data_IF_102427087443
#
_entry.id   IF_102427087443
#
_cell.length_a   1.000
_cell.length_b   1.000
_cell.length_c   1.000
_cell.angle_alpha   90.00
_cell.angle_beta   90.00
_cell.angle_gamma   90.00
#
_symmetry.space_group_name_H-M   'P 1'
#
loop_
_entity.id
_entity.type
_entity.pdbx_description
1 polymer ?
#
# COMPACT_ATOMS: atom_id res chain seq x y z
N UNK A 1 -23.06 9.01 3.62
CA UNK A 1 -22.43 8.76 2.70
C UNK A 1 -22.07 9.25 1.32
N UNK A 2 -21.32 10.17 1.09
CA UNK A 2 -21.15 10.91 -0.40
C UNK A 2 -21.45 10.10 -1.60
N UNK A 3 -21.66 8.63 -1.80
CA UNK A 3 -22.35 7.90 -2.55
C UNK A 3 -21.37 7.30 -3.76
N UNK A 4 -19.82 6.89 -2.55
CA UNK A 4 -19.12 6.39 -3.25
C UNK A 4 -19.17 4.99 -3.10
N UNK A 5 -19.31 4.22 -4.14
CA UNK A 5 -19.64 2.67 -4.33
C UNK A 5 -18.24 1.85 -4.70
N UNK A 6 -16.59 2.40 -4.74
CA UNK A 6 -16.05 1.66 -5.20
C UNK A 6 -15.15 1.23 -3.84
N UNK A 7 -13.81 0.56 -4.12
CA UNK A 7 -13.54 0.09 -2.77
C UNK A 7 -12.84 1.24 -1.86
N UNK A 8 -12.45 1.16 -0.44
CA UNK A 8 -12.12 1.58 0.05
C UNK A 8 -11.09 0.86 0.78
N UNK A 9 -9.83 1.77 0.87
CA UNK A 9 -8.19 1.23 1.50
C UNK A 9 -8.36 2.27 3.22
N UNK A 10 -8.10 1.65 3.98
CA UNK A 10 -7.46 1.86 5.40
C UNK A 10 -5.97 1.88 5.52
N UNK A 11 -4.92 3.07 4.66
CA UNK A 11 -3.66 2.64 4.41
C UNK A 11 -2.77 2.63 5.44
N UNK A 12 -3.44 2.88 6.47
CA UNK A 12 -2.53 2.28 8.56
C UNK A 12 -3.29 0.93 9.03
N UNK A 13 -4.50 0.39 8.22
CA UNK A 13 -5.01 -0.68 8.96
C UNK A 13 -5.81 -0.83 9.98
N UNK A 14 -6.12 -1.54 10.70
CA UNK A 14 -7.01 -1.65 11.79
C UNK A 14 -6.13 -1.53 13.09
N UNK A 15 -6.29 -1.09 14.01
CA UNK A 15 -6.09 -0.58 15.52
C UNK A 15 -6.69 -1.20 16.94
N UNK A 16 -7.99 -1.55 16.36
CA UNK A 16 -8.38 -2.68 17.70
C UNK A 16 -9.53 -3.41 17.17
N UNK A 17 -9.99 -4.49 18.29
CA UNK A 17 -10.65 -5.96 16.66
C UNK A 17 -12.42 -4.84 16.51
N UNK A 18 -12.56 -3.95 17.29
CA UNK A 18 -13.55 -3.46 16.74
C UNK A 18 -13.42 -2.71 15.12
N UNK A 19 -12.48 -2.32 14.69
CA UNK A 19 -11.94 -1.38 13.35
C UNK A 19 -12.12 -2.85 12.56
N UNK A 20 -11.24 -4.20 12.55
CA UNK A 20 -12.05 -4.97 11.87
C UNK A 20 -13.53 -5.53 11.51
N UNK A 21 -14.09 -5.54 12.60
CA UNK A 21 -15.74 -5.90 12.80
C UNK A 21 -15.95 -4.61 11.69
N UNK A 22 -15.82 -3.12 11.66
CA UNK A 22 -16.15 -2.16 10.66
C UNK A 22 -15.79 -2.65 9.26
N UNK A 23 -14.49 -2.90 8.92
CA UNK A 23 -13.76 -3.50 7.75
C UNK A 23 -14.71 -4.32 7.14
N UNK A 24 -15.64 -5.52 7.76
CA UNK A 24 -15.77 -6.62 7.53
C UNK A 24 -17.46 -6.28 7.33
N UNK A 25 -17.88 -5.72 8.03
CA UNK A 25 -19.39 -5.00 8.21
C UNK A 25 -20.02 -4.10 6.66
N UNK A 26 -18.65 -2.98 6.24
CA UNK A 26 -18.54 -2.41 5.52
C UNK A 26 -18.20 -2.31 4.19
N UNK A 27 -17.46 -3.37 3.76
CA UNK A 27 -16.26 -4.49 2.99
C UNK A 27 -15.16 -3.52 2.81
N UNK A 28 -14.82 -2.88 3.85
CA UNK A 28 -13.33 -2.10 3.66
C UNK A 28 -12.46 -2.65 3.59
N UNK A 29 -11.50 -2.55 2.74
CA UNK A 29 -9.62 -3.01 2.60
C UNK A 29 -8.86 -2.60 3.61
N UNK A 30 -7.63 -3.31 4.05
CA UNK A 30 -6.81 -2.43 5.21
C UNK A 30 -5.76 -2.96 5.17
N UNK A 31 -4.67 -2.66 5.62
CA UNK A 31 -3.13 -2.47 5.12
C UNK A 31 -2.96 -3.56 7.01
N UNK A 32 -2.23 -4.32 6.65
CA UNK A 32 -1.66 -4.88 7.56
C UNK A 32 -0.09 -5.39 7.46
N UNK A 33 0.64 -4.02 8.51
CA UNK A 33 1.84 -3.83 8.47
C UNK A 33 3.02 -4.40 9.84
N UNK A 34 2.13 -4.88 10.65
CA UNK A 34 2.84 -5.10 12.12
C UNK A 34 2.09 -6.76 12.65
N UNK A 35 3.16 -7.98 13.47
CA UNK A 35 2.14 -8.65 13.73
C UNK A 35 0.84 -9.10 14.35
N UNK A 36 1.03 -8.03 15.44
CA UNK A 36 -0.30 -7.77 16.24
C UNK A 36 -1.92 -7.63 15.57
N UNK A 37 -1.63 -7.00 14.32
CA UNK A 37 -2.65 -7.12 13.33
C UNK A 37 -2.94 -8.34 12.25
N UNK A 38 -2.14 -9.20 12.33
CA UNK A 38 -2.37 -10.56 12.32
C UNK A 38 -2.83 -11.39 12.70
N UNK A 39 -2.43 -11.59 14.71
CA UNK A 39 -2.70 -11.93 15.48
C UNK A 39 -4.33 -11.76 15.99
N UNK A 40 -5.08 -10.35 15.67
CA UNK A 40 -5.91 -9.37 15.93
C UNK A 40 -6.87 -10.17 14.77
N UNK A 41 -6.47 -10.26 13.63
CA UNK A 41 -7.24 -11.17 12.56
C UNK A 41 -7.31 -12.37 12.94
N UNK A 42 -6.25 -13.80 13.13
CA UNK A 42 -6.41 -14.86 14.07
C UNK A 42 -7.78 -14.90 14.45
N UNK A 43 -7.87 -14.03 15.49
CA UNK A 43 -8.65 -14.16 16.74
C UNK A 43 -10.13 -13.41 16.20
N UNK A 44 -10.03 -12.64 15.11
CA UNK A 44 -11.94 -12.42 15.17
C UNK A 44 -12.25 -12.83 14.38
N UNK A 45 -13.69 -13.33 14.76
CA UNK A 45 -14.65 -13.82 14.34
C UNK A 45 -15.55 -13.21 13.08
N UNK A 46 -15.42 -13.62 11.88
CA UNK A 46 -15.53 -12.85 10.98
C UNK A 46 -17.39 -13.02 10.06
N UNK A 47 -17.75 -12.75 9.87
CA UNK A 47 -18.87 -13.34 8.50
C UNK A 47 -18.80 -13.20 6.84
N UNK A 48 -17.85 -12.44 7.04
CA UNK A 48 -17.04 -11.88 6.08
C UNK A 48 -15.57 -11.77 5.60
N UNK A 49 -14.58 -12.50 5.17
CA UNK A 49 -13.66 -12.22 4.83
C UNK A 49 -12.67 -11.12 4.86
N UNK A 50 -11.83 -10.56 5.19
CA UNK A 50 -11.05 -9.37 4.71
C UNK A 50 -9.90 -9.93 3.50
N UNK A 51 -10.04 -8.62 2.62
CA UNK A 51 -9.11 -8.35 1.53
C UNK A 51 -7.86 -7.08 2.54
N UNK A 52 -6.40 -7.80 2.49
CA UNK A 52 -5.55 -6.61 3.14
C UNK A 52 -4.51 -6.78 2.06
N UNK A 53 -3.73 -5.40 2.24
CA UNK A 53 -2.38 -5.52 1.60
C UNK A 53 -1.38 -5.34 2.90
N UNK A 54 -1.04 -6.37 2.34
CA UNK A 54 0.52 -6.51 3.19
C UNK A 54 1.35 -6.02 3.07
N UNK A 55 2.01 -4.90 3.93
CA UNK A 55 2.98 -4.19 3.75
C UNK A 55 4.49 -4.19 3.99
N UNK A 56 5.30 -4.28 3.29
CA UNK A 56 6.60 -4.13 3.44
C UNK A 56 7.49 -3.20 3.80
N UNK A 57 8.07 -2.57 4.57
CA UNK A 57 9.24 -1.71 4.41
C UNK A 57 10.70 -1.82 3.81
N UNK A 58 10.59 -1.67 2.59
CA UNK A 58 11.91 -1.62 1.87
C UNK A 58 12.85 -0.61 2.21
N UNK A 59 12.75 0.45 2.83
CA UNK A 59 13.45 1.29 2.80
C UNK A 59 13.06 2.90 3.70
N UNK A 60 11.67 3.10 4.04
CA UNK A 60 11.37 4.14 4.41
C UNK A 60 10.98 4.42 5.78
N UNK A 61 10.97 2.96 6.52
CA UNK A 61 11.41 3.10 7.74
C UNK A 61 10.38 3.43 8.67
N UNK A 62 9.41 3.54 8.40
CA UNK A 62 7.70 4.05 9.24
C UNK A 62 7.10 2.99 9.42
N UNK A 63 6.22 2.12 8.72
CA UNK A 63 5.27 1.29 8.66
C UNK A 63 5.68 0.19 7.88
N UNK A 64 5.23 -1.50 8.25
CA UNK A 64 5.68 -2.71 7.27
C UNK A 64 7.12 -3.37 8.18
N UNK A 65 6.63 -4.68 7.25
CA UNK A 65 7.33 -5.70 7.86
C UNK A 65 8.91 -5.67 6.85
N UNK A 66 9.96 -6.12 7.90
CA UNK A 66 11.25 -6.13 7.05
C UNK A 66 10.83 -7.21 6.64
N UNK A 67 12.17 -6.85 5.01
CA UNK A 67 12.06 -7.88 3.80
C UNK A 67 11.84 -9.15 4.17
N UNK A 68 13.08 -9.94 5.41
CA UNK A 68 13.15 -10.77 5.39
C UNK A 68 11.97 -11.85 6.91
N UNK A 69 10.77 -10.78 7.00
CA UNK A 69 10.05 -10.91 7.94
C UNK A 69 9.11 -11.46 6.87
N UNK A 70 8.93 -10.73 5.31
CA UNK A 70 7.78 -10.50 5.04
C UNK A 70 6.80 -12.07 4.42
N UNK A 71 8.00 -12.52 3.65
CA UNK A 71 7.59 -14.20 3.40
C UNK A 71 7.20 -14.64 4.77
N UNK A 72 7.07 -14.30 5.78
CA UNK A 72 6.22 -15.20 7.06
C UNK A 72 4.92 -14.49 7.33
N UNK A 73 5.29 -13.35 7.40
CA UNK A 73 3.77 -12.39 7.54
C UNK A 73 3.12 -12.68 6.41
N UNK A 74 3.21 -12.79 5.38
CA UNK A 74 2.71 -13.31 4.08
C UNK A 74 2.50 -14.61 4.37
N UNK A 75 2.55 -15.63 4.67
CA UNK A 75 2.20 -17.03 4.67
C UNK A 75 1.29 -17.36 6.14
N UNK A 76 1.15 -16.31 7.11
CA UNK A 76 0.76 -16.46 8.33
C UNK A 76 -0.88 -16.05 8.00
N UNK A 77 -1.31 -14.54 7.30
CA UNK A 77 -1.81 -14.12 6.69
C UNK A 77 -2.91 -15.18 5.68
N UNK A 78 -2.27 -15.68 4.76
CA UNK A 78 -2.36 -17.08 3.76
C UNK A 78 -2.99 -17.91 4.26
N UNK A 79 -2.93 -18.34 5.52
CA UNK A 79 -3.08 -19.40 6.24
C UNK A 79 -4.69 -19.08 7.10
N UNK A 80 -4.99 -17.78 7.34
CA UNK A 80 -6.20 -17.58 7.87
C UNK A 80 -7.74 -17.28 7.17
N UNK A 81 -8.11 -18.16 7.50
CA UNK A 81 -9.63 -18.76 7.18
C UNK A 81 -10.57 -16.59 6.78
N UNK A 82 -10.01 -15.87 7.60
CA UNK A 82 -10.55 -14.53 7.31
C UNK A 82 -9.86 -13.83 6.79
N UNK A 83 -9.00 -14.80 5.82
CA UNK A 83 -8.66 -13.59 4.87
C UNK A 83 -8.35 -14.17 3.54
N UNK A 84 -9.35 -13.28 2.55
CA UNK A 84 -9.64 -13.84 0.92
C UNK A 84 -8.66 -13.68 0.33
N UNK A 85 -7.85 -12.28 0.17
CA UNK A 85 -6.59 -11.82 -0.82
C UNK A 85 -5.97 -10.61 0.15
N UNK A 86 -4.71 -11.07 -0.29
CA UNK A 86 -3.86 -10.58 0.11
C UNK A 86 -3.25 -9.62 -0.92
N UNK A 87 -2.88 -8.29 -1.12
CA UNK A 87 -2.00 -7.61 -2.03
C UNK A 87 -1.19 -7.35 -1.54
N UNK A 88 0.25 -6.83 -2.35
CA UNK A 88 1.85 -6.82 -1.91
C UNK A 88 1.53 -5.56 -1.83
N UNK A 89 2.31 -4.83 -0.93
CA UNK A 89 2.84 -3.15 -0.44
C UNK A 89 3.87 -3.16 -0.41
N UNK A 90 4.19 -2.01 -0.57
CA UNK A 90 5.32 -0.81 -0.52
C UNK A 90 4.94 0.51 -0.68
N UNK A 91 6.32 1.35 0.12
CA UNK A 91 6.38 2.59 0.48
C UNK A 91 7.76 3.46 0.09
N UNK A 92 7.83 3.93 -1.45
CA UNK A 92 9.11 4.62 -1.69
C UNK A 92 9.09 5.90 -0.80
N UNK A 93 10.13 6.16 -0.03
CA UNK A 93 10.93 6.95 0.61
C UNK A 93 11.65 8.10 -0.02
N UNK A 94 12.25 8.20 -1.04
CA UNK A 94 13.01 8.91 -1.62
C UNK A 94 12.30 8.92 -3.67
N UNK A 95 11.37 8.35 -3.94
CA UNK A 95 10.85 8.68 -5.38
C UNK A 95 11.18 10.18 -6.26
N UNK A 96 11.15 10.97 -5.43
CA UNK A 96 11.31 12.34 -5.69
C UNK A 96 13.13 12.26 -5.13
N UNK A 97 13.82 12.28 -4.65
CA UNK A 97 14.93 12.30 -4.65
C UNK A 97 16.16 11.73 -5.54
N UNK A 98 17.19 11.98 -4.67
CA UNK A 98 18.53 11.60 -5.85
C UNK A 98 19.11 9.97 -5.75
N UNK A 99 18.07 8.93 -4.41
CA UNK A 99 18.38 7.68 -4.22
C UNK A 99 17.08 6.81 -5.34
N UNK A 100 16.60 7.87 -5.57
CA UNK A 100 15.17 7.36 -6.42
C UNK A 100 14.86 5.85 -5.66
N UNK A 101 14.05 5.04 -6.90
CA UNK A 101 12.93 4.12 -6.19
C UNK A 101 14.25 2.30 -6.14
N UNK A 102 15.16 2.15 -7.30
CA UNK A 102 15.93 0.77 -7.97
C UNK A 102 16.30 0.27 -6.75
N UNK A 103 16.85 0.48 -5.50
CA UNK A 103 17.09 -0.20 -4.19
C UNK A 103 16.13 -0.36 -3.24
N UNK A 104 15.10 -0.17 -3.56
CA UNK A 104 13.83 -0.21 -2.53
C UNK A 104 12.80 -1.38 -3.52
N UNK A 105 12.71 -1.36 -5.06
CA UNK A 105 12.20 -2.07 -5.90
C UNK A 105 12.78 -3.26 -5.58
N UNK A 106 13.91 -3.43 -5.64
CA UNK A 106 14.79 -4.80 -5.77
C UNK A 106 14.42 -5.55 -4.61
N UNK A 107 14.49 -4.62 -3.16
CA UNK A 107 14.75 -5.61 -1.77
C UNK A 107 12.67 -5.66 -2.21
N UNK A 108 12.01 -5.13 -2.84
CA UNK A 108 10.47 -5.74 -3.01
C UNK A 108 10.41 -6.66 -3.43
N UNK A 109 11.05 -6.70 -4.80
CA UNK A 109 10.82 -7.89 -5.57
C UNK A 109 11.36 -8.81 -5.20
N UNK A 110 12.30 -9.04 -4.55
CA UNK A 110 13.35 -10.18 -3.68
C UNK A 110 12.07 -10.63 -3.18
N UNK A 111 12.02 -9.78 -2.00
CA UNK A 111 11.52 -10.78 -1.07
C UNK A 111 9.73 -11.23 -1.27
N UNK A 112 9.22 -10.71 -2.48
CA UNK A 112 7.36 -11.13 -2.97
C UNK A 112 8.08 -11.81 -4.44
N UNK A 113 8.80 -12.24 -4.81
CA UNK A 113 9.74 -12.92 -5.58
C UNK A 113 8.12 -15.00 -5.72
N UNK A 114 7.94 -14.64 -6.38
CA UNK A 114 6.76 -16.03 -6.69
C UNK A 114 5.04 -15.97 -5.73
N UNK A 115 5.02 -15.31 -4.96
CA UNK A 115 4.38 -14.62 -4.20
C UNK A 115 2.94 -13.98 -4.93
N UNK A 116 1.93 -14.70 -4.89
CA UNK A 116 0.59 -14.20 -5.54
C UNK A 116 0.10 -13.03 -5.13
N UNK A 117 -0.61 -12.00 -5.88
CA UNK A 117 -1.47 -10.99 -5.38
C UNK A 117 -1.17 -10.03 -5.93
N UNK A 118 -2.38 -8.69 -6.01
CA UNK A 118 -2.14 -7.24 -6.58
C UNK A 118 -0.67 -6.81 -5.97
N UNK A 119 -0.16 -5.90 -6.84
CA UNK A 119 0.88 -5.04 -6.17
C UNK A 119 -0.08 -3.32 -6.19
N UNK A 120 0.77 -2.66 -5.09
CA UNK A 120 0.62 -1.12 -4.86
C UNK A 120 2.02 -0.57 -4.32
N UNK A 121 3.28 -0.33 -5.25
CA UNK A 121 4.05 0.45 -4.85
C UNK A 121 4.32 1.99 -5.07
N UNK A 122 3.52 2.29 -6.04
CA UNK A 122 3.93 3.99 -6.78
C UNK A 122 3.36 4.87 -5.51
N UNK A 123 3.80 6.06 -5.06
CA UNK A 123 3.36 6.96 -4.83
C UNK A 123 3.07 8.29 -5.83
N UNK A 124 2.97 9.60 -5.30
CA UNK A 124 2.52 10.25 -6.33
C UNK A 124 3.81 10.47 -6.89
N UNK A 125 5.65 10.78 -6.41
CA UNK A 125 6.75 10.85 -7.46
C UNK A 125 6.70 9.67 -8.24
N UNK A 126 6.52 8.39 -7.61
CA UNK A 126 6.77 7.37 -8.14
C UNK A 126 6.19 6.77 -9.59
N UNK A 127 4.38 7.39 -9.73
CA UNK A 127 3.67 6.99 -10.50
C UNK A 127 4.25 8.43 -11.63
N UNK A 128 4.55 9.50 -11.61
CA UNK A 128 5.01 10.49 -12.09
C UNK A 128 6.73 10.67 -12.76
N UNK A 129 7.40 10.63 -11.41
CA UNK A 129 8.75 10.49 -12.56
C UNK A 129 9.06 8.97 -12.65
N UNK A 130 9.06 7.79 -12.77
CA UNK A 130 9.31 6.87 -12.75
C UNK A 130 8.34 6.16 -13.57
N UNK A 131 7.20 6.49 -14.59
CA UNK A 131 5.98 5.96 -14.99
C UNK A 131 6.67 5.13 -16.45
N UNK A 132 7.68 5.47 -16.70
CA UNK A 132 8.58 4.89 -17.82
C UNK A 132 8.86 3.47 -17.34
N UNK A 133 9.13 3.22 -16.10
CA UNK A 133 9.68 1.86 -15.57
C UNK A 133 9.00 0.95 -15.30
N UNK A 134 9.01 -0.08 -16.00
CA UNK A 134 7.78 -0.89 -15.97
C UNK A 134 7.60 -1.95 -14.58
N UNK A 135 8.84 -1.50 -13.62
CA UNK A 135 8.59 -2.43 -12.23
C UNK A 135 8.12 -1.72 -11.43
N UNK A 136 7.61 0.06 -11.83
CA UNK A 136 6.37 0.55 -11.12
C UNK A 136 5.02 0.57 -11.58
N UNK A 137 5.13 -0.45 -12.55
CA UNK A 137 3.80 -0.61 -13.56
C UNK A 137 2.90 -1.46 -12.16
N UNK A 138 2.35 -0.94 -11.74
CA UNK A 138 1.39 -2.40 -10.71
C UNK A 138 0.02 -1.94 -10.68
N UNK A 139 -1.04 -3.28 -10.23
CA UNK A 139 -2.34 -2.81 -10.19
C UNK A 139 -3.02 -1.65 -9.79
N UNK A 140 -2.18 -0.91 -8.50
CA UNK A 140 -2.50 0.06 -7.42
C UNK A 140 -1.66 0.76 -7.52
N UNK A 141 -2.06 1.86 -8.04
CA UNK A 141 -1.44 2.93 -7.01
C UNK A 141 -1.55 4.48 -6.42
N UNK A 142 -1.55 4.78 -5.57
CA UNK A 142 -1.35 5.84 -4.15
C UNK A 142 -1.33 7.64 -4.51
N UNK A 143 -1.44 8.20 -5.44
CA UNK A 143 -0.98 9.17 -5.78
C UNK A 143 -1.69 10.04 -4.90
N UNK A 144 -0.85 10.33 -3.52
CA UNK A 144 -1.63 11.43 -2.69
C UNK A 144 -1.55 12.52 -2.87
N UNK A 145 -0.20 13.26 -2.88
CA UNK A 145 -0.03 14.65 -3.13
C UNK A 145 -0.73 15.22 -4.67
N UNK A 146 -0.18 14.19 -5.96
CA UNK A 146 -1.15 14.70 -6.92
C UNK A 146 -1.93 14.66 -6.84
N UNK A 147 -3.09 14.13 -6.13
CA UNK A 147 -4.63 14.28 -6.96
C UNK A 147 -5.02 15.47 -6.23
N UNK A 148 -4.12 16.32 -5.58
CA UNK A 148 -4.50 18.04 -5.31
C UNK A 148 -4.14 18.43 -5.79
N UNK A 149 -3.37 18.37 -6.86
CA UNK A 149 -2.49 19.17 -7.53
C UNK A 149 -1.35 20.00 -7.32
N UNK A 150 -0.73 19.39 -6.42
CA UNK A 150 1.04 19.82 -5.81
C UNK A 150 1.54 18.81 -6.52
N UNK A 151 2.91 19.20 -6.56
CA UNK A 151 4.03 18.80 -7.01
C UNK A 151 4.47 17.45 -6.30
N UNK A 152 5.24 16.08 -6.70
CA UNK A 152 5.67 15.37 -5.05
C UNK A 152 7.09 16.45 -5.18
N UNK A 153 7.55 16.48 -6.47
CA UNK A 153 8.91 17.00 -6.30
C UNK A 153 9.20 18.66 -6.83
N UNK A 154 8.69 19.06 -6.15
CA UNK A 154 8.94 20.98 -6.24
C UNK A 154 10.22 21.33 -5.35
N UNK A 155 10.93 22.15 -5.81
CA UNK A 155 10.95 23.12 -6.79
C UNK A 155 11.31 22.56 -8.53
N UNK A 156 12.12 21.28 -8.32
CA UNK A 156 12.52 20.37 -9.35
C UNK A 156 11.46 20.41 -10.38
N UNK A 157 10.37 20.38 -10.33
CA UNK A 157 9.50 20.27 -11.19
C UNK A 157 7.93 20.80 -11.01
N UNK A 158 7.02 21.65 -11.56
CA UNK A 158 5.87 22.96 -10.90
C UNK A 158 4.88 21.55 -11.05
N UNK A 159 3.82 21.61 -10.50
CA UNK A 159 2.76 21.55 -11.13
C UNK A 159 2.96 21.34 -12.29
N UNK A 160 2.12 22.54 -13.21
CA UNK A 160 2.41 22.47 -14.39
C UNK A 160 3.27 21.81 -15.29
N UNK A 161 4.25 21.19 -15.16
CA UNK A 161 5.35 20.34 -15.61
C UNK A 161 4.89 19.13 -15.43
N UNK A 162 3.63 18.38 -14.54
CA UNK A 162 3.27 16.94 -14.90
C UNK A 162 1.87 17.17 -15.86
N UNK A 163 1.33 18.65 -15.90
CA UNK A 163 0.22 18.59 -15.71
C UNK A 163 -0.84 18.42 -14.91
N UNK A 164 -0.66 18.66 -13.63
CA UNK A 164 -1.31 18.76 -12.38
C UNK A 164 -2.19 19.88 -12.22
N UNK A 165 -3.71 20.14 -12.26
CA UNK A 165 -4.93 20.77 -11.81
C UNK A 165 -5.01 20.97 -10.17
N UNK A 166 -4.80 22.20 -10.00
CA UNK A 166 -5.60 22.29 -8.66
C UNK A 166 -7.11 21.49 -7.96
N UNK A 167 -7.69 21.14 -7.59
CA UNK A 167 -8.18 20.05 -6.90
C UNK A 167 -9.18 21.13 -6.18
N UNK A 168 -8.34 22.23 -5.55
CA UNK A 168 -9.54 23.02 -4.75
C UNK A 168 -8.60 24.51 -5.24
N UNK A 169 -9.61 25.78 -5.20
CA UNK A 169 -9.60 26.90 -5.96
C UNK A 169 -10.18 27.54 -4.27
#
# INVERSE_FOLDING_TARGET
>A
ALGWRGPILLLEGAFEARDLELCSRLHLWHTVHCDEQIDMLALHKTHEPHRVFLKMNSGMNRLGFAPQRFRSAWTRLNALPQVDEISLMTHFSDADGPKGIAEQMARFEEATRDLPGERSVSNSAASLRHAHDATVKADWIRPGIAVYGSSPDFPEHSAAHWGLLPAMS
#
